data_IF_708894849993
#
_entry.id   IF_708894849993
#
_cell.length_a   1.000
_cell.length_b   1.000
_cell.length_c   1.000
_cell.angle_alpha   90.00
_cell.angle_beta   90.00
_cell.angle_gamma   90.00
#
_symmetry.space_group_name_H-M   'P 1'
#
loop_
_entity.id
_entity.type
_entity.pdbx_description
1 polymer ?
#
# COMPACT_ATOMS: atom_id res chain seq x y z
N UNK A 1 -2.01 6.86 -34.26
CA UNK A 1 -1.25 7.53 -34.00
C UNK A 1 -0.73 8.83 -35.01
N UNK A 2 -0.91 9.77 -34.05
CA UNK A 2 0.43 10.81 -33.32
C UNK A 2 -0.25 11.07 -32.08
N UNK A 3 0.67 11.67 -30.88
CA UNK A 3 1.18 12.33 -30.16
C UNK A 3 0.46 12.27 -28.44
N UNK A 4 1.61 11.18 -28.32
CA UNK A 4 1.89 11.07 -26.80
C UNK A 4 1.95 12.82 -26.15
N UNK A 5 0.84 13.43 -25.97
CA UNK A 5 1.28 14.42 -24.18
C UNK A 5 1.45 14.30 -23.52
N UNK A 6 3.05 13.84 -23.17
CA UNK A 6 3.14 13.61 -21.82
C UNK A 6 2.77 14.97 -21.25
N UNK A 7 2.09 14.84 -20.16
CA UNK A 7 1.20 16.06 -19.28
C UNK A 7 2.81 17.22 -18.69
N UNK A 8 3.75 17.46 -19.16
CA UNK A 8 4.41 18.91 -19.04
C UNK A 8 3.78 19.55 -17.80
N UNK A 9 3.35 19.47 -17.90
CA UNK A 9 2.74 20.78 -16.00
C UNK A 9 3.30 20.37 -14.99
N UNK A 10 4.86 19.83 -14.75
CA UNK A 10 5.68 20.01 -13.70
C UNK A 10 5.73 21.88 -13.19
N UNK A 11 4.96 22.54 -12.95
CA UNK A 11 5.11 23.80 -12.27
C UNK A 11 3.86 24.49 -11.88
N UNK A 12 3.38 25.29 -11.33
CA UNK A 12 4.29 25.92 -10.13
C UNK A 12 3.72 26.35 -8.86
N UNK A 13 3.95 26.10 -7.30
CA UNK A 13 3.51 26.83 -6.40
C UNK A 13 4.56 25.54 -5.19
N UNK A 14 5.64 25.24 -4.97
CA UNK A 14 6.37 24.70 -4.67
C UNK A 14 6.37 23.38 -4.45
N UNK A 15 7.31 22.26 -4.78
CA UNK A 15 7.82 20.90 -3.64
C UNK A 15 8.92 20.30 -4.31
N UNK A 16 10.10 20.95 -4.32
CA UNK A 16 11.45 19.95 -4.19
C UNK A 16 12.36 20.23 -3.03
N UNK A 17 12.43 21.36 -2.23
CA UNK A 17 13.33 21.14 -0.86
C UNK A 17 12.94 20.01 -0.17
N UNK A 18 11.95 20.03 0.51
CA UNK A 18 11.27 18.98 1.15
C UNK A 18 11.54 17.61 1.27
N UNK A 19 11.27 17.25 0.05
CA UNK A 19 11.74 15.83 -0.80
C UNK A 19 13.03 15.51 -0.38
N UNK A 20 13.43 16.97 -0.88
CA UNK A 20 14.89 16.20 -1.02
C UNK A 20 15.62 16.36 0.64
N UNK A 21 15.29 17.41 1.32
CA UNK A 21 15.45 16.90 3.07
C UNK A 21 14.69 15.51 3.33
N UNK A 22 13.87 14.95 2.70
CA UNK A 22 13.64 13.74 3.34
C UNK A 22 14.53 12.94 2.70
N UNK A 23 15.11 13.15 1.80
CA UNK A 23 15.85 11.61 0.71
C UNK A 23 17.46 12.00 1.83
N UNK A 24 18.19 13.64 1.88
CA UNK A 24 19.25 13.68 2.67
C UNK A 24 19.35 12.57 3.34
N UNK A 25 18.18 12.75 4.15
CA UNK A 25 18.63 11.88 5.68
C UNK A 25 18.14 10.48 5.60
N UNK A 26 17.74 9.95 4.30
CA UNK A 26 18.30 8.52 3.75
C UNK A 26 19.51 8.09 3.92
N UNK A 27 19.57 6.64 4.24
CA UNK A 27 20.96 5.97 4.00
C UNK A 27 21.06 5.68 2.54
N UNK A 28 22.18 5.87 1.97
CA UNK A 28 22.45 5.69 0.87
C UNK A 28 21.96 4.29 -0.20
N UNK A 29 21.55 3.08 0.85
CA UNK A 29 21.12 2.34 0.23
C UNK A 29 19.92 2.40 -0.45
N UNK A 30 19.62 3.09 0.95
CA UNK A 30 18.01 3.28 0.97
C UNK A 30 16.94 4.51 -0.22
N UNK A 31 17.79 5.25 -0.68
CA UNK A 31 17.88 6.54 -1.57
C UNK A 31 17.27 5.58 -2.83
N UNK A 32 18.20 5.07 -3.62
CA UNK A 32 17.65 4.16 -5.22
C UNK A 32 16.02 3.91 -4.63
N UNK A 33 16.41 2.46 -3.47
CA UNK A 33 15.13 1.96 -3.82
C UNK A 33 13.67 2.85 -3.64
N UNK A 34 13.95 4.05 -2.73
CA UNK A 34 13.14 4.86 -2.55
C UNK A 34 12.49 5.98 -3.85
N UNK A 35 13.58 6.32 -4.65
CA UNK A 35 12.99 6.77 -6.04
C UNK A 35 12.42 5.98 -6.54
N UNK A 36 12.84 4.59 -7.02
CA UNK A 36 12.43 3.61 -7.71
C UNK A 36 10.76 3.40 -6.94
N UNK A 37 10.28 3.54 -6.17
CA UNK A 37 8.76 2.99 -5.44
C UNK A 37 8.42 4.91 -5.42
N UNK A 38 9.03 5.92 -5.12
CA UNK A 38 8.55 7.51 -5.87
C UNK A 38 7.82 7.37 -6.97
N UNK A 39 8.94 6.71 -7.80
CA UNK A 39 8.22 7.01 -9.59
C UNK A 39 6.52 5.81 -9.44
N UNK A 40 6.85 4.86 -9.22
CA UNK A 40 5.77 3.98 -8.95
C UNK A 40 4.70 4.70 -8.44
N UNK A 41 4.60 4.86 -7.15
CA UNK A 41 3.63 5.95 -6.74
C UNK A 41 3.03 7.48 -7.42
N UNK A 42 3.94 7.94 -7.67
CA UNK A 42 3.33 9.09 -8.40
C UNK A 42 3.29 8.64 -10.15
N UNK A 43 3.44 7.84 -10.53
CA UNK A 43 2.28 7.37 -11.85
C UNK A 43 1.36 6.79 -11.50
N UNK A 44 0.99 6.77 -10.72
CA UNK A 44 -1.03 6.58 -10.67
C UNK A 44 -1.27 8.18 -10.45
N UNK A 45 -2.92 7.56 -11.07
CA UNK A 45 -4.07 9.10 -11.64
C UNK A 45 -4.29 9.79 -10.16
N UNK A 46 -4.04 10.71 -10.18
CA UNK A 46 -4.48 11.60 -9.10
C UNK A 46 -3.72 12.02 -7.33
N UNK A 47 -2.44 11.18 -7.37
CA UNK A 47 -1.79 11.02 -6.61
C UNK A 47 -0.65 12.19 -6.25
N UNK A 48 -0.54 12.86 -5.20
CA UNK A 48 -0.02 14.01 -4.77
C UNK A 48 0.94 13.58 -3.89
N UNK A 49 2.26 13.87 -3.98
CA UNK A 49 3.03 13.84 -2.51
C UNK A 49 2.95 15.05 -1.60
N UNK A 50 3.16 14.55 -0.26
CA UNK A 50 2.95 15.48 0.86
C UNK A 50 3.75 15.28 1.46
N UNK A 51 4.81 16.23 2.08
CA UNK A 51 5.73 16.09 2.90
C UNK A 51 5.61 16.38 4.25
N UNK A 52 5.40 16.05 5.16
CA UNK A 52 5.58 16.41 6.88
C UNK A 52 6.38 17.57 7.07
N UNK A 53 6.42 18.39 7.56
CA UNK A 53 7.17 19.44 8.17
C UNK A 53 8.43 19.37 9.26
N UNK A 54 8.50 18.17 9.57
CA UNK A 54 9.66 17.81 10.26
C UNK A 54 10.63 17.25 9.29
N UNK A 55 10.27 16.88 7.61
CA UNK A 55 10.78 16.12 6.79
C UNK A 55 10.91 14.54 7.15
N UNK A 56 10.11 14.11 7.95
CA UNK A 56 10.13 12.34 8.44
C UNK A 56 9.11 11.74 8.02
N UNK A 57 8.22 12.19 7.18
CA UNK A 57 7.30 11.46 6.48
C UNK A 57 6.99 12.07 5.36
N UNK A 58 6.57 11.55 4.55
CA UNK A 58 5.84 11.19 3.17
C UNK A 58 4.62 10.64 2.95
N UNK A 59 3.63 10.83 2.47
CA UNK A 59 2.55 10.90 1.97
C UNK A 59 2.05 10.55 0.78
N UNK A 60 1.73 9.61 0.15
CA UNK A 60 1.09 9.33 -1.49
C UNK A 60 -0.29 9.57 -1.42
N UNK A 61 -1.16 10.36 -2.17
CA UNK A 61 -2.65 10.62 -1.73
C UNK A 61 -3.14 11.44 -2.67
N UNK A 62 -4.81 11.78 -2.35
CA UNK A 62 -5.33 12.67 -3.22
C UNK A 62 -5.37 13.50 -2.33
N UNK A 63 -4.03 14.97 -2.92
CA UNK A 63 -4.23 15.99 -2.37
C UNK A 63 -4.72 16.83 -0.79
N UNK A 64 -5.13 17.59 -0.47
CA UNK A 64 -5.85 18.27 0.50
C UNK A 64 -7.37 18.34 0.57
N UNK A 65 -8.27 18.09 1.36
CA UNK A 65 -9.92 17.81 1.63
C UNK A 65 -10.63 17.22 2.08
N UNK A 66 -11.99 17.51 1.87
CA UNK A 66 -12.88 16.38 2.75
C UNK A 66 -12.92 15.05 2.21
N UNK A 67 -12.47 14.69 0.84
CA UNK A 67 -12.61 13.58 0.06
C UNK A 67 -10.78 12.51 0.67
N UNK A 68 -9.95 13.14 0.49
CA UNK A 68 -8.62 12.57 0.60
C UNK A 68 -8.61 11.04 1.06
N UNK A 69 -7.98 10.77 0.21
CA UNK A 69 -7.56 8.99 -0.31
C UNK A 69 -6.10 8.81 -0.10
N UNK A 70 -5.58 8.14 0.73
CA UNK A 70 -3.79 7.85 0.73
C UNK A 70 -4.09 6.58 0.34
N UNK A 71 -2.74 6.37 -0.39
CA UNK A 71 -2.36 5.29 -1.26
C UNK A 71 -0.87 4.44 -0.42
N UNK A 72 0.01 5.38 0.09
CA UNK A 72 1.03 4.93 0.84
C UNK A 72 1.60 6.15 1.44
N UNK A 73 2.49 5.79 2.72
CA UNK A 73 3.32 6.28 2.75
C UNK A 73 4.45 6.02 3.71
N UNK A 74 5.54 6.50 3.59
CA UNK A 74 6.95 6.38 3.61
C UNK A 74 7.44 7.53 5.05
N UNK A 75 8.15 6.74 6.34
CA UNK A 75 8.71 7.26 7.20
C UNK A 75 10.20 7.16 7.71
N UNK A 76 11.12 8.13 7.73
CA UNK A 76 12.19 7.98 8.30
C UNK A 76 12.17 8.71 9.72
N UNK A 77 12.01 7.61 10.80
CA UNK A 77 12.08 8.01 12.23
C UNK A 77 13.69 7.01 12.86
N UNK A 78 13.94 7.55 13.63
CA UNK A 78 14.45 6.96 15.08
C UNK A 78 14.35 5.13 14.93
N UNK A 79 13.09 5.12 14.86
CA UNK A 79 12.89 3.34 14.14
C UNK A 79 12.86 3.04 13.11
N UNK A 80 13.55 4.16 12.25
CA UNK A 80 13.84 3.43 11.06
C UNK A 80 13.19 3.86 9.52
N UNK A 81 13.37 3.03 8.67
CA UNK A 81 12.76 3.60 7.32
C UNK A 81 11.27 2.83 7.48
N UNK A 82 10.19 3.12 7.10
CA UNK A 82 9.04 2.14 7.73
C UNK A 82 8.36 2.30 6.38
N UNK A 83 8.04 1.76 5.85
CA UNK A 83 6.49 1.70 4.41
C UNK A 83 5.27 1.48 5.19
N UNK A 84 4.58 2.20 4.83
CA UNK A 84 2.80 1.76 4.98
C UNK A 84 2.16 2.40 3.85
N UNK A 85 0.89 0.92 3.77
CA UNK A 85 0.47 0.96 2.97
C UNK A 85 -1.06 0.67 3.26
N UNK A 86 -2.36 1.27 2.37
CA UNK A 86 -3.69 1.63 2.45
C UNK A 86 -3.67 0.33 1.33
N UNK A 87 -4.01 -0.74 2.24
CA UNK A 87 -4.83 -2.11 1.84
C UNK A 87 -6.31 -2.56 2.00
N UNK A 88 -6.80 -3.58 1.28
CA UNK A 88 -8.49 -3.63 1.48
C UNK A 88 -8.82 -4.21 2.48
N UNK A 89 -9.85 -4.24 3.67
CA UNK A 89 -9.74 -4.80 4.83
C UNK A 89 -11.50 -5.65 4.49
N UNK A 90 -11.79 -6.53 5.53
CA UNK A 90 -12.59 -7.01 5.92
C UNK A 90 -13.69 -5.53 6.32
N UNK A 91 -14.48 -5.33 6.01
CA UNK A 91 -15.93 -5.04 7.13
C UNK A 91 -17.39 -5.12 6.61
N UNK A 92 -17.85 -5.59 7.38
CA UNK A 92 -19.80 -5.42 7.58
C UNK A 92 -20.29 -4.48 6.96
N UNK A 93 -20.11 -3.16 6.54
CA UNK A 93 -20.55 -2.25 6.16
C UNK A 93 -20.65 -1.50 4.70
N UNK A 94 -21.76 -1.48 3.77
CA UNK A 94 -21.72 -0.59 2.62
C UNK A 94 -20.58 0.27 2.51
N UNK A 95 -19.72 0.13 2.46
CA UNK A 95 -18.26 1.27 2.13
C UNK A 95 -18.11 0.68 0.98
N UNK A 96 -17.54 1.45 -0.59
CA UNK A 96 -17.00 1.07 -1.59
C UNK A 96 -16.00 1.26 -1.33
N UNK A 97 -15.17 -0.48 -0.67
CA UNK A 97 -13.68 -0.68 -0.45
C UNK A 97 -13.02 -0.36 0.33
N UNK A 98 -13.67 -1.08 1.66
CA UNK A 98 -12.49 -0.87 3.24
C UNK A 98 -11.25 -0.87 2.49
N UNK A 99 -10.32 0.24 2.73
CA UNK A 99 -9.22 0.06 3.12
C UNK A 99 -8.71 0.77 4.67
N UNK A 100 -7.65 -0.15 4.92
CA UNK A 100 -7.01 0.30 6.06
C UNK A 100 -5.16 0.50 6.11
N UNK A 101 -4.57 1.49 6.64
CA UNK A 101 -3.42 1.29 6.98
C UNK A 101 -2.39 0.07 7.50
N UNK A 102 -1.84 -0.40 6.66
CA UNK A 102 -0.66 -1.64 7.76
C UNK A 102 0.89 -1.17 7.25
N UNK A 103 1.56 -1.50 8.48
CA UNK A 103 2.95 -1.21 8.26
C UNK A 103 3.55 -2.38 8.01
N UNK A 104 4.49 -3.02 7.44
CA UNK A 104 5.68 -4.00 7.53
C UNK A 104 6.42 -4.54 8.69
N UNK A 105 6.65 -5.48 8.48
CA UNK A 105 7.92 -6.00 9.49
C UNK A 105 8.97 -6.87 8.75
N UNK A 106 9.95 -6.57 7.94
CA UNK A 106 11.02 -7.46 7.14
C UNK A 106 11.83 -8.13 8.31
N UNK A 107 11.74 -9.45 7.36
CA UNK A 107 12.85 -10.47 8.14
C UNK A 107 14.39 -9.77 7.95
N UNK A 108 15.47 -10.04 8.88
CA UNK A 108 16.11 -9.55 9.05
C UNK A 108 16.77 -9.70 7.75
N UNK A 109 18.04 -8.66 7.76
CA UNK A 109 18.81 -8.03 6.79
C UNK A 109 18.30 -7.78 5.10
N UNK A 110 16.74 -7.38 5.52
CA UNK A 110 15.98 -7.50 4.13
C UNK A 110 16.14 -5.37 3.86
N UNK A 111 15.72 -5.27 3.13
CA UNK A 111 16.20 -3.54 2.79
C UNK A 111 14.94 -3.08 2.81
N UNK A 112 14.64 -2.22 3.60
CA UNK A 112 13.54 -1.23 3.32
C UNK A 112 12.93 -0.65 2.06
N UNK A 113 11.51 -0.44 1.98
CA UNK A 113 11.46 0.09 0.12
C UNK A 113 11.82 -0.65 -0.89
N UNK A 114 12.54 -2.08 -0.93
CA UNK A 114 12.80 -2.86 -1.38
C UNK A 114 11.26 -3.78 -2.20
N UNK A 115 11.08 -3.98 -3.97
CA UNK A 115 10.11 -4.68 -3.59
C UNK A 115 9.77 -6.32 -3.56
N UNK A 116 11.85 -6.72 -3.35
CA UNK A 116 12.01 -7.59 -3.40
C UNK A 116 12.33 -8.38 -1.79
N UNK A 117 12.09 -7.32 -1.00
CA UNK A 117 12.08 -7.79 0.60
C UNK A 117 11.33 -8.56 1.06
N UNK A 118 11.62 -9.59 1.68
CA UNK A 118 10.84 -10.53 2.50
C UNK A 118 9.79 -9.72 4.07
N UNK A 119 8.48 -10.44 3.97
CA UNK A 119 7.93 -9.54 4.99
C UNK A 119 8.04 -10.70 5.53
N UNK A 120 7.66 -10.56 7.18
CA UNK A 120 7.83 -11.30 8.17
C UNK A 120 6.50 -11.12 9.01
N UNK A 121 5.82 -10.05 8.65
CA UNK A 121 4.91 -9.56 9.17
C UNK A 121 4.21 -8.50 8.77
N UNK A 122 2.63 -8.25 9.16
CA UNK A 122 1.56 -7.13 8.48
C UNK A 122 0.80 -6.48 9.46
N UNK A 123 1.22 -5.20 9.75
CA UNK A 123 0.73 -5.15 11.19
C UNK A 123 -0.37 -3.94 10.76
N UNK A 124 -1.00 -3.94 11.32
CA UNK A 124 -2.58 -2.98 11.50
C UNK A 124 -1.89 -2.09 11.97
N UNK A 125 -2.04 -0.19 11.32
CA UNK A 125 -1.19 0.51 12.12
C UNK A 125 -1.84 2.02 12.44
N UNK A 126 -2.31 2.21 13.23
CA UNK A 126 -2.78 3.87 14.10
C UNK A 126 -1.88 5.03 13.67
N UNK A 127 -0.12 4.20 13.72
CA UNK A 127 0.70 5.23 14.29
C UNK A 127 1.95 4.24 13.73
N UNK A 128 3.25 4.17 14.19
CA UNK A 128 4.55 3.73 13.78
C UNK A 128 4.39 2.60 14.31
N UNK A 129 5.14 1.89 13.29
CA UNK A 129 5.59 -0.06 13.57
C UNK A 129 6.37 0.00 14.79
N UNK A 130 5.52 -0.50 15.98
CA UNK A 130 5.92 -1.22 17.27
C UNK A 130 6.50 -2.64 17.43
N UNK A 131 7.60 -2.71 17.51
CA UNK A 131 8.46 -4.27 16.92
C UNK A 131 8.16 -5.03 18.83
N UNK A 132 7.72 -4.16 19.34
CA UNK A 132 7.60 -4.76 21.30
C UNK A 132 6.84 -5.46 21.47
N UNK A 133 5.62 -5.07 20.87
CA UNK A 133 4.52 -5.91 21.29
C UNK A 133 3.48 -6.61 20.08
N UNK A 134 3.50 -7.95 20.01
CA UNK A 134 3.25 -8.88 18.99
C UNK A 134 2.33 -9.25 19.64
N UNK A 135 0.85 -9.04 20.50
CA UNK A 135 -0.24 -9.18 20.48
C UNK A 135 -0.96 -9.96 19.39
N UNK A 136 -1.77 -10.81 19.75
CA UNK A 136 -3.15 -11.35 18.72
C UNK A 136 -4.08 -10.77 19.32
N UNK A 137 -4.46 -9.49 18.73
CA UNK A 137 -5.85 -9.09 19.03
C UNK A 137 -6.79 -8.83 17.71
N UNK A 138 -7.72 -8.40 17.79
CA UNK A 138 -8.52 -8.19 16.32
C UNK A 138 -8.69 -6.18 15.81
N UNK A 139 -8.64 -5.65 14.78
CA UNK A 139 -9.20 -4.40 15.57
C UNK A 139 -10.87 -4.39 14.63
N UNK A 140 -11.02 -2.78 14.58
CA UNK A 140 -12.57 -2.62 14.45
C UNK A 140 -13.21 -3.34 13.28
N UNK A 141 -12.25 -3.78 12.32
CA UNK A 141 -12.57 -4.36 10.74
C UNK A 141 -12.36 -5.77 10.96
N UNK A 142 -12.06 -6.40 11.82
CA UNK A 142 -12.00 -7.73 12.37
C UNK A 142 -10.52 -8.26 11.60
N UNK A 143 -9.77 -7.52 11.09
CA UNK A 143 -8.68 -7.75 10.93
C UNK A 143 -7.62 -8.14 12.25
N UNK A 144 -6.87 -9.31 12.09
CA UNK A 144 -5.51 -9.44 13.16
C UNK A 144 -4.85 -7.85 13.00
N UNK A 145 -4.35 -7.50 14.30
CA UNK A 145 -3.48 -6.35 14.29
C UNK A 145 -2.41 -7.52 13.78
N UNK A 146 -1.80 -8.25 13.85
CA UNK A 146 -0.45 -8.70 13.30
C UNK A 146 -1.31 -10.14 12.95
N UNK A 147 -0.73 -9.68 11.41
CA UNK A 147 -0.59 -11.59 10.60
C UNK A 147 0.21 -12.06 10.26
N UNK A 148 1.21 -12.88 9.70
CA UNK A 148 1.84 -13.62 8.92
C UNK A 148 1.34 -13.17 7.51
N UNK A 149 2.12 -13.28 6.81
CA UNK A 149 2.02 -12.68 4.57
C UNK A 149 0.82 -13.36 4.34
N UNK A 150 0.72 -14.72 4.82
CA UNK A 150 0.31 -15.88 4.45
C UNK A 150 -1.39 -16.03 4.74
N UNK A 151 -1.30 -15.43 5.75
CA UNK A 151 -2.96 -15.48 6.26
C UNK A 151 -3.33 -14.04 5.77
N UNK A 152 -2.86 -13.05 5.75
CA UNK A 152 -3.51 -11.72 5.02
C UNK A 152 -4.84 -11.32 4.30
N UNK A 153 -4.71 -12.88 2.99
CA UNK A 153 -5.76 -12.83 2.64
C UNK A 153 -6.70 -13.49 2.95
N UNK A 154 -6.32 -14.06 3.64
CA UNK A 154 -7.99 -15.34 4.34
C UNK A 154 -8.23 -13.79 5.49
N UNK A 155 -7.46 -13.28 5.93
CA UNK A 155 -8.45 -12.46 7.04
C UNK A 155 -8.74 -11.02 6.11
N UNK A 156 -8.35 -10.69 5.31
CA UNK A 156 -9.00 -9.59 4.82
C UNK A 156 -10.38 -10.26 3.76
N UNK A 157 -10.37 -11.52 3.82
CA UNK A 157 -11.97 -11.74 3.19
C UNK A 157 -12.92 -12.77 4.09
N UNK A 158 -12.19 -12.93 5.14
CA UNK A 158 -13.59 -13.20 6.25
C UNK A 158 -14.94 -12.33 6.49
N UNK A 159 -15.96 -13.11 5.93
CA UNK A 159 -16.90 -12.99 6.36
C UNK A 159 -17.54 -11.79 5.54
N UNK A 160 -17.02 -11.48 4.40
CA UNK A 160 -17.51 -10.77 3.47
C UNK A 160 -17.39 -11.50 2.27
N UNK A 161 -18.73 -11.72 1.06
CA UNK A 161 -18.78 -12.08 0.22
C UNK A 161 -18.40 -11.18 -0.78
N UNK A 162 -18.67 -9.83 -0.83
CA UNK A 162 -17.86 -8.93 -1.79
C UNK A 162 -16.16 -8.56 -1.83
N UNK A 163 -15.82 -8.86 -0.18
CA UNK A 163 -14.51 -8.23 -0.78
C UNK A 163 -13.23 -9.37 -0.80
N UNK A 164 -13.75 -10.52 -1.14
CA UNK A 164 -13.01 -11.59 -1.98
C UNK A 164 -13.08 -11.61 -3.69
N UNK A 165 -14.21 -11.45 -4.03
CA UNK A 165 -14.24 -11.04 -5.08
C UNK A 165 -13.83 -9.44 -5.79
N UNK A 166 -13.47 -8.12 -4.84
CA UNK A 166 -12.69 -7.64 -5.12
C UNK A 166 -11.35 -7.18 -5.12
N UNK A 167 -11.07 -8.07 -4.08
CA UNK A 167 -9.51 -8.46 -3.57
C UNK A 167 -8.83 -9.35 -5.41
N UNK A 168 -10.09 -10.25 -5.79
CA UNK A 168 -10.04 -10.91 -7.03
C UNK A 168 -9.63 -9.91 -8.08
N UNK A 169 -10.82 -9.36 -8.20
CA UNK A 169 -10.68 -8.30 -9.15
C UNK A 169 -9.55 -6.98 -9.26
N UNK A 170 -9.41 -6.98 -8.13
CA UNK A 170 -8.34 -5.71 -7.90
C UNK A 170 -6.67 -6.52 -8.74
N UNK A 171 -6.65 -8.42 -8.19
CA UNK A 171 -5.35 -8.64 -8.33
C UNK A 171 -5.20 -9.38 -10.15
N UNK A 172 -6.10 -9.07 -10.50
CA UNK A 172 -6.37 -9.60 -12.17
C UNK A 172 -6.25 -8.23 -12.96
N UNK A 173 -7.02 -7.44 -12.53
CA UNK A 173 -6.74 -5.77 -13.49
C UNK A 173 -8.18 -6.02 -14.18
N UNK A 174 -9.12 -6.19 -13.43
CA UNK A 174 -10.60 -7.03 -14.00
C UNK A 174 -11.71 -5.62 -13.47
N UNK A 175 -13.19 -5.45 -14.07
CA UNK A 175 -14.20 -4.66 -13.97
C UNK A 175 -15.51 -5.77 -14.06
N UNK A 176 -16.77 -5.89 -12.78
CA UNK A 176 -16.81 -7.35 -13.16
C UNK A 176 -18.72 -6.62 -13.38
N UNK A 177 -19.18 -7.53 -14.43
CA UNK A 177 -20.36 -7.51 -14.45
C UNK A 177 -20.73 -9.16 -14.18
N UNK A 178 -19.65 -10.54 -14.19
CA UNK A 178 -20.37 -12.17 -14.12
C UNK A 178 -18.61 -12.33 -13.99
N UNK A 179 -18.63 -13.13 -13.10
CA UNK A 179 -16.95 -13.46 -12.53
C UNK A 179 -17.20 -15.13 -13.51
N UNK A 180 -16.46 -15.47 -14.27
CA UNK A 180 -16.38 -16.41 -15.25
C UNK A 180 -15.58 -17.89 -14.46
N UNK A 181 -15.55 -18.98 -14.62
CA UNK A 181 -15.04 -20.10 -14.12
C UNK A 181 -13.54 -20.16 -13.86
N UNK A 182 -13.13 -19.49 -15.31
CA UNK A 182 -12.12 -19.72 -15.01
C UNK A 182 -10.88 -18.46 -13.84
N UNK A 183 -11.76 -17.05 -13.81
CA UNK A 183 -11.62 -16.39 -12.73
C UNK A 183 -11.27 -16.83 -11.65
N UNK A 184 -12.69 -18.19 -11.12
CA UNK A 184 -12.68 -18.69 -10.01
C UNK A 184 -11.30 -19.88 -9.33
N UNK A 185 -11.03 -20.37 -10.22
CA UNK A 185 -10.06 -21.49 -10.73
C UNK A 185 -8.70 -20.88 -10.46
N UNK A 186 -8.75 -19.59 -11.05
CA UNK A 186 -7.26 -18.67 -10.85
C UNK A 186 -7.37 -18.38 -9.48
N UNK A 187 -8.26 -18.25 -8.47
CA UNK A 187 -8.11 -17.66 -7.38
C UNK A 187 -8.30 -18.55 -6.23
N UNK A 188 -8.32 -19.95 -6.78
CA UNK A 188 -8.63 -21.21 -6.06
C UNK A 188 -6.89 -21.41 -6.08
N UNK A 189 -5.72 -20.57 -6.92
CA UNK A 189 -4.25 -21.04 -7.34
C UNK A 189 -4.10 -19.85 -6.33
N UNK A 190 -4.47 -18.64 -6.19
CA UNK A 190 -3.77 -17.45 -4.71
C UNK A 190 -4.50 -18.23 -3.57
N UNK A 191 -5.15 -18.80 -3.33
CA UNK A 191 -5.01 -19.33 -1.91
C UNK A 191 -3.57 -20.48 -1.94
N UNK A 192 -3.11 -20.50 -2.70
CA UNK A 192 -1.60 -21.87 -2.67
C UNK A 192 -0.76 -20.69 -2.65
N UNK A 193 -0.96 -19.16 -2.99
CA UNK A 193 0.17 -18.10 -3.57
C UNK A 193 0.56 -17.32 -2.30
N UNK A 194 1.79 -17.53 -1.71
CA UNK A 194 2.55 -16.97 -0.39
C UNK A 194 2.70 -15.92 -0.57
N UNK A 195 1.82 -14.85 -0.51
CA UNK A 195 2.43 -13.16 -0.51
C UNK A 195 4.05 -12.86 0.26
N UNK A 196 4.82 -13.48 -0.53
CA UNK A 196 6.35 -13.55 0.60
C UNK A 196 6.94 -11.72 0.32
N UNK A 197 6.87 -11.30 -0.82
CA UNK A 197 7.97 -10.06 -0.94
C UNK A 197 6.93 -8.68 -0.68
N UNK A 198 7.81 -7.64 -0.43
CA UNK A 198 6.91 -6.39 -0.16
C UNK A 198 6.08 -5.53 -1.51
N UNK A 199 6.98 -6.07 -2.65
CA UNK A 199 6.65 -5.87 -4.07
C UNK A 199 5.00 -6.26 -4.36
N UNK A 200 4.71 -7.35 -3.64
CA UNK A 200 2.98 -7.89 -3.59
C UNK A 200 2.29 -6.74 -2.99
N UNK A 201 2.68 -6.44 -2.21
CA UNK A 201 1.60 -5.28 -0.87
C UNK A 201 1.86 -4.40 -2.10
N UNK A 202 2.72 -3.56 -2.29
CA UNK A 202 3.00 -2.23 -3.21
C UNK A 202 1.73 -2.40 -4.11
N UNK A 203 1.70 -3.58 -5.03
CA UNK A 203 1.16 -3.55 -6.47
C UNK A 203 -0.60 -3.97 -5.96
N UNK A 204 -0.81 -4.58 -4.69
CA UNK A 204 -1.55 -4.73 -4.39
C UNK A 204 -2.42 -2.99 -4.01
N UNK A 205 -1.67 -2.48 -3.42
CA UNK A 205 -2.00 -1.25 -2.82
C UNK A 205 -2.53 -0.23 -4.24
N UNK A 206 -1.16 -0.43 -5.31
CA UNK A 206 -2.04 0.75 -6.28
C UNK A 206 -2.65 -0.24 -6.80
N UNK A 207 -3.43 -1.05 -7.53
CA UNK A 207 -4.46 -1.93 -7.93
C UNK A 207 -5.52 -1.10 -7.00
N UNK A 208 -5.94 -1.39 -5.64
CA UNK A 208 -6.94 -0.91 -4.91
C UNK A 208 -6.91 0.14 -5.30
N UNK A 209 -5.84 1.30 -4.85
CA UNK A 209 -6.14 2.86 -5.28
C UNK A 209 -6.86 3.07 -7.15
N UNK A 210 -6.33 2.52 -7.99
CA UNK A 210 -7.04 2.50 -9.24
C UNK A 210 -8.38 2.59 -9.13
N UNK A 211 -8.59 1.52 -8.25
CA UNK A 211 -10.14 1.32 -8.12
C UNK A 211 -10.97 2.16 -7.78
N UNK A 212 -10.27 2.51 -6.56
CA UNK A 212 -11.06 3.45 -5.60
C UNK A 212 -11.22 5.16 -6.49
N UNK A 213 -10.46 5.47 -7.18
CA UNK A 213 -9.94 6.88 -7.48
C UNK A 213 -11.10 7.24 -9.01
N UNK A 214 -11.61 5.74 -9.63
CA UNK A 214 -12.35 5.52 -10.58
C UNK A 214 -13.69 6.39 -9.72
#
# INVERSE_FOLDING_TARGET
>A
MPGETLNTEFNDGSLPAFTGNFVSRLDQPFRQNFEKLRLKFLSQPKVKEMVSGSYRKILYGTGDGKTHKKLAQITNTGNGVNLFLWLPTAVRTNIRVPVTRFGFVLAANEIPLSDDSKVEWIVFTKGTVDLKYKELSFNKNGMAKWCEPTQYLHFASIGSYNTFSLLTYLLIGLTPDAMSDEDRVCWNSYKNQTPKNLGWYIDLAIKTWNYRIK
#
